data_IF_435401313154
#
_entry.id   IF_435401313154
#
_cell.length_a   1.000
_cell.length_b   1.000
_cell.length_c   1.000
_cell.angle_alpha   90.00
_cell.angle_beta   90.00
_cell.angle_gamma   90.00
#
_symmetry.space_group_name_H-M   'P 1'
#
loop_
_entity.id
_entity.type
_entity.pdbx_description
1 polymer ?
#
# COMPACT_ATOMS: atom_id res chain seq x y z
N UNK A 1 10.39 -8.91 -3.62
CA UNK A 1 9.17 -7.57 -4.25
C UNK A 1 8.59 -7.46 -2.73
N UNK A 2 8.57 -5.97 -2.50
CA UNK A 2 7.41 -5.67 -1.93
C UNK A 2 6.10 -4.53 -2.04
N UNK A 3 5.46 -5.01 -1.68
CA UNK A 3 3.82 -4.53 -2.33
C UNK A 3 3.71 -3.30 -1.02
N UNK A 4 3.44 -1.98 -1.40
CA UNK A 4 3.19 -0.90 -0.23
C UNK A 4 1.70 -0.60 -0.40
N UNK A 5 1.38 -0.78 1.19
CA UNK A 5 -0.44 0.45 0.96
C UNK A 5 -0.21 1.41 1.16
N UNK A 6 -1.29 1.96 0.70
CA UNK A 6 -1.65 3.32 0.93
C UNK A 6 -1.00 4.24 1.75
N UNK A 7 -1.25 3.23 3.27
CA UNK A 7 -1.17 4.48 4.64
C UNK A 7 0.74 4.52 4.27
N UNK A 8 1.53 3.56 3.96
CA UNK A 8 2.75 4.01 3.68
C UNK A 8 2.84 5.37 2.98
N UNK A 9 2.64 5.32 1.91
CA UNK A 9 2.86 6.52 0.83
C UNK A 9 2.36 7.59 1.99
N UNK A 10 1.03 7.59 2.79
CA UNK A 10 0.13 9.01 3.21
C UNK A 10 0.83 9.14 4.21
N UNK A 11 1.82 7.92 5.13
CA UNK A 11 2.52 8.40 6.19
C UNK A 11 3.75 9.24 5.90
N UNK A 12 4.40 8.71 4.85
CA UNK A 12 5.52 8.95 4.38
C UNK A 12 5.75 10.44 3.84
N UNK A 13 4.55 10.89 3.21
CA UNK A 13 4.30 12.31 2.77
C UNK A 13 3.76 13.18 3.81
N UNK A 14 3.21 12.90 5.47
CA UNK A 14 2.10 13.23 6.06
C UNK A 14 3.33 14.13 7.14
N UNK A 15 3.77 14.93 7.17
CA UNK A 15 4.31 15.43 8.12
C UNK A 15 3.77 15.35 9.55
N UNK A 16 2.48 15.71 9.58
CA UNK A 16 1.67 15.88 10.89
C UNK A 16 1.33 14.50 11.77
N UNK A 17 1.74 13.47 10.92
CA UNK A 17 1.32 12.05 11.20
C UNK A 17 2.50 11.51 12.58
N UNK A 18 1.93 11.12 13.06
CA UNK A 18 3.23 10.42 14.23
C UNK A 18 4.13 9.64 14.02
N UNK A 19 3.61 8.53 12.91
CA UNK A 19 4.18 7.28 11.87
C UNK A 19 5.18 8.16 10.93
N UNK A 20 5.17 9.66 10.58
CA UNK A 20 5.73 9.89 9.76
C UNK A 20 7.11 9.74 9.81
N UNK A 21 8.38 9.54 10.50
CA UNK A 21 9.56 9.72 10.51
C UNK A 21 9.59 8.39 10.23
N UNK A 22 9.50 7.48 11.07
CA UNK A 22 9.89 6.39 10.59
C UNK A 22 9.19 5.36 9.22
N UNK A 23 8.05 6.14 8.68
CA UNK A 23 7.63 5.36 7.66
C UNK A 23 7.94 5.92 6.47
N UNK A 24 8.65 7.58 6.58
CA UNK A 24 9.46 7.91 6.41
C UNK A 24 11.16 7.74 5.63
N UNK A 25 11.94 7.03 6.70
CA UNK A 25 12.85 6.48 6.65
C UNK A 25 12.93 5.01 6.09
N UNK A 26 11.75 4.14 6.02
CA UNK A 26 12.15 2.97 5.79
C UNK A 26 11.78 3.24 3.71
N UNK A 27 10.60 4.03 3.33
CA UNK A 27 9.81 4.54 2.45
C UNK A 27 11.87 4.66 1.39
N UNK A 28 11.99 5.98 2.14
CA UNK A 28 13.25 6.17 1.57
C UNK A 28 14.43 4.65 1.42
N UNK A 29 14.77 4.40 2.46
CA UNK A 29 15.65 3.33 2.27
C UNK A 29 15.12 1.58 1.01
N UNK A 30 13.85 1.87 1.08
CA UNK A 30 13.41 0.45 0.49
C UNK A 30 13.86 1.17 -1.11
N UNK A 31 13.45 2.50 -1.08
CA UNK A 31 13.66 3.21 -2.65
C UNK A 31 15.25 2.75 -2.97
N UNK A 32 16.15 2.99 -2.59
CA UNK A 32 17.43 2.68 -2.46
C UNK A 32 17.97 1.13 -2.36
N UNK A 33 17.27 0.58 -2.49
CA UNK A 33 17.46 -0.84 -2.13
C UNK A 33 17.42 -1.82 -3.14
N UNK A 34 18.13 -3.10 -3.38
CA UNK A 34 18.04 -3.63 -4.37
C UNK A 34 16.73 -4.56 -4.98
N UNK A 35 15.72 -4.53 -3.87
CA UNK A 35 15.08 -5.30 -3.87
C UNK A 35 13.73 -4.29 -4.42
N UNK A 36 13.08 -4.47 -5.42
CA UNK A 36 11.95 -3.75 -5.83
C UNK A 36 11.17 -3.44 -5.10
N UNK A 37 10.43 -2.64 -5.12
CA UNK A 37 9.04 -1.68 -4.58
C UNK A 37 8.16 -1.74 -5.69
N UNK A 38 6.85 -2.64 -5.32
CA UNK A 38 5.77 -2.33 -6.25
C UNK A 38 4.44 -1.24 -6.16
N UNK A 39 4.02 -0.67 -6.63
CA UNK A 39 2.45 -0.20 -6.14
C UNK A 39 1.31 -0.49 -6.91
N UNK A 40 0.73 -0.45 -6.63
CA UNK A 40 -1.17 -1.27 -7.25
C UNK A 40 -1.36 -0.17 -7.58
N UNK A 41 -2.66 -0.23 -8.47
CA UNK A 41 -3.60 0.87 -9.17
C UNK A 41 -4.51 1.09 -7.89
N UNK A 42 -4.86 0.40 -7.14
CA UNK A 42 -5.89 0.77 -6.37
C UNK A 42 -5.07 1.63 -4.95
N UNK A 43 -3.64 1.18 -4.89
CA UNK A 43 -2.90 1.95 -3.94
C UNK A 43 -3.00 3.36 -4.48
N UNK A 44 -2.81 4.02 -5.76
CA UNK A 44 -2.13 4.97 -6.28
C UNK A 44 -3.86 6.01 -6.28
N UNK A 45 -4.89 5.12 -6.61
CA UNK A 45 -6.53 5.64 -6.77
C UNK A 45 -6.63 6.11 -4.99
N UNK A 46 -6.39 5.38 -3.97
CA UNK A 46 -6.56 4.97 -2.53
C UNK A 46 -5.64 6.82 -2.44
N UNK A 47 -4.36 6.80 -2.99
CA UNK A 47 -3.42 7.99 -2.26
C UNK A 47 -4.09 9.09 -3.04
N UNK A 48 -4.24 9.19 -3.90
CA UNK A 48 -4.79 10.43 -4.71
C UNK A 48 -6.41 10.87 -4.46
N UNK A 49 -7.33 10.05 -3.76
CA UNK A 49 -7.78 10.20 -2.70
C UNK A 49 -8.14 10.74 -1.38
N UNK A 50 -7.18 10.24 -0.78
CA UNK A 50 -7.17 10.61 0.87
C UNK A 50 -6.39 11.84 0.96
N UNK A 51 -5.15 11.82 -0.11
CA UNK A 51 -4.18 12.72 -0.04
C UNK A 51 -4.86 14.41 -0.06
N UNK A 52 -5.56 14.28 -0.91
CA UNK A 52 -6.36 15.40 -1.16
C UNK A 52 -7.54 15.84 -0.44
N UNK A 53 -8.00 14.98 0.58
CA UNK A 53 -9.17 14.95 1.58
C UNK A 53 -8.83 15.89 2.88
N UNK A 54 -9.48 16.65 2.88
CA UNK A 54 -9.66 17.53 4.04
C UNK A 54 -9.88 16.62 5.57
N UNK A 55 -10.47 16.04 5.60
CA UNK A 55 -10.51 14.72 6.88
C UNK A 55 -9.50 13.88 6.84
N UNK A 56 -8.36 13.96 6.33
CA UNK A 56 -7.26 13.35 6.36
C UNK A 56 -5.94 13.39 6.65
N UNK A 57 -6.14 14.94 5.73
CA UNK A 57 -4.93 15.47 6.17
C UNK A 57 -5.20 17.26 6.61
N UNK A 58 -4.81 17.88 7.65
CA UNK A 58 -5.03 19.40 8.14
C UNK A 58 -4.62 19.94 7.48
N UNK A 59 -3.66 19.76 6.33
CA UNK A 59 -3.29 20.21 4.72
C UNK A 59 -3.57 19.68 3.79
N UNK A 60 -4.51 19.66 3.05
CA UNK A 60 -4.82 18.54 1.70
C UNK A 60 -3.70 18.87 0.79
N UNK A 61 -3.45 18.13 0.14
CA UNK A 61 -2.45 18.37 -1.28
C UNK A 61 -3.79 18.85 -1.76
N UNK A 62 -3.18 19.58 -2.98
CA UNK A 62 -3.64 19.54 -4.77
C UNK A 62 -3.62 18.86 -5.57
N UNK A 63 -5.02 19.09 -5.87
CA UNK A 63 -4.59 17.56 -7.24
C UNK A 63 -3.42 17.93 -8.15
N UNK A 64 -2.87 19.62 -8.37
CA UNK A 64 -1.58 19.21 -8.90
C UNK A 64 -0.23 18.30 -8.08
N UNK A 65 -0.60 18.80 -7.03
CA UNK A 65 0.70 18.18 -6.12
C UNK A 65 0.32 16.92 -5.44
N UNK A 66 -0.65 16.29 -5.58
CA UNK A 66 -0.91 15.05 -5.86
C UNK A 66 -0.32 14.33 -6.70
N UNK A 67 -0.76 14.63 -7.95
CA UNK A 67 -0.66 13.65 -9.48
C UNK A 67 0.80 13.81 -9.96
N UNK A 68 1.89 14.90 -9.40
CA UNK A 68 2.98 15.12 -10.00
C UNK A 68 3.90 14.14 -8.59
N UNK A 69 3.32 14.01 -7.74
CA UNK A 69 3.77 12.36 -6.75
C UNK A 69 3.70 11.89 -7.41
N UNK A 70 2.60 10.94 -7.69
CA UNK A 70 2.68 10.16 -8.40
C UNK A 70 3.12 9.73 -9.55
N UNK A 71 3.34 10.99 -10.57
CA UNK A 71 4.13 10.70 -11.25
C UNK A 71 5.63 10.54 -10.80
N UNK A 72 6.32 11.09 -10.30
CA UNK A 72 7.83 10.84 -9.38
C UNK A 72 8.05 9.59 -9.63
N UNK A 73 6.53 8.72 -8.47
CA UNK A 73 6.96 7.54 -7.88
C UNK A 73 6.79 6.46 -9.05
N UNK A 74 5.96 6.38 -10.07
CA UNK A 74 5.98 5.76 -10.85
C UNK A 74 7.19 5.91 -12.33
N UNK A 75 7.97 7.20 -12.30
CA UNK A 75 8.98 7.23 -12.51
C UNK A 75 10.79 6.65 -12.20
N UNK A 76 10.42 6.31 -10.81
CA UNK A 76 11.41 6.51 -9.74
C UNK A 76 12.11 4.19 -10.43
N UNK A 77 13.02 4.15 -11.12
CA UNK A 77 13.71 3.31 -11.10
C UNK A 77 13.31 1.26 -10.50
N UNK A 78 13.18 2.09 -9.14
CA UNK A 78 12.90 0.95 -8.31
C UNK A 78 11.69 0.84 -8.01
N UNK A 79 10.63 1.10 -8.53
CA UNK A 79 9.21 1.59 -8.13
C UNK A 79 8.87 0.43 -9.44
N UNK A 80 7.81 -0.44 -9.47
CA UNK A 80 7.01 -1.08 -10.53
C UNK A 80 5.75 -1.32 -10.03
N UNK A 81 4.98 -0.94 -10.98
CA UNK A 81 3.76 -1.34 -10.95
C UNK A 81 3.56 -3.04 -11.01
N UNK A 82 2.19 -3.37 -9.98
CA UNK A 82 1.84 -4.66 -9.76
C UNK A 82 0.59 -4.61 -10.55
N UNK A 83 0.16 -5.79 -11.53
CA UNK A 83 -1.16 -5.98 -11.64
C UNK A 83 -1.72 -7.35 -11.15
N UNK A 84 -3.16 -7.25 -11.14
CA UNK A 84 -3.75 -8.75 -10.81
C UNK A 84 -3.40 -9.82 -11.56
N UNK A 85 -3.25 -11.08 -11.17
CA UNK A 85 -3.09 -11.92 -11.79
C UNK A 85 -4.40 -12.59 -12.50
N UNK A 86 -4.58 -14.02 -13.40
CA UNK A 86 -5.97 -14.58 -13.70
C UNK A 86 -6.59 -15.25 -12.07
N UNK A 87 -5.52 -15.87 -11.75
CA UNK A 87 -6.21 -16.02 -10.19
C UNK A 87 -6.72 -15.12 -9.45
N UNK A 88 -6.71 -14.08 -9.65
CA UNK A 88 -6.92 -12.83 -8.54
C UNK A 88 -8.17 -12.94 -7.60
N UNK A 89 -9.36 -13.32 -8.54
CA UNK A 89 -10.32 -13.66 -7.99
C UNK A 89 -10.58 -14.89 -6.72
N UNK A 90 -9.89 -15.68 -7.36
CA UNK A 90 -10.01 -17.12 -6.56
C UNK A 90 -8.92 -17.44 -5.36
N UNK A 91 -8.32 -16.30 -5.34
CA UNK A 91 -7.46 -16.06 -4.14
C UNK A 91 -8.52 -14.82 -3.19
N UNK A 92 -8.58 -13.99 -3.80
CA UNK A 92 -9.39 -13.14 -3.19
C UNK A 92 -10.84 -13.47 -2.14
N UNK A 93 -11.51 -14.46 -3.05
CA UNK A 93 -12.75 -15.14 -2.74
C UNK A 93 -12.29 -16.26 -1.97
N UNK A 94 -10.73 -17.28 -1.90
CA UNK A 94 -11.09 -17.69 -0.70
C UNK A 94 -10.21 -16.98 0.73
N UNK A 95 -9.63 -16.03 0.29
CA UNK A 95 -9.02 -15.51 1.82
C UNK A 95 -10.53 -14.77 2.65
N UNK A 96 -11.71 -13.93 1.99
CA UNK A 96 -12.93 -13.48 2.16
C UNK A 96 -13.40 -14.95 3.08
N UNK A 97 -13.51 -15.75 2.58
CA UNK A 97 -14.80 -17.21 3.24
C UNK A 97 -13.45 -17.44 4.16
N UNK A 98 -12.49 -17.73 4.24
CA UNK A 98 -11.52 -18.48 5.41
C UNK A 98 -11.90 -17.42 6.67
N UNK A 99 -11.50 -16.28 6.30
CA UNK A 99 -10.95 -15.08 7.62
C UNK A 99 -12.42 -14.84 8.06
N UNK A 100 -13.70 -14.99 7.22
CA UNK A 100 -15.19 -14.20 7.31
C UNK A 100 -14.91 -12.57 7.06
N UNK A 101 -14.31 -12.46 6.22
CA UNK A 101 -14.15 -10.78 6.27
C UNK A 101 -15.30 -10.06 5.33
N UNK A 102 -16.03 -9.10 6.09
CA UNK A 102 -16.79 -8.48 5.25
C UNK A 102 -16.69 -7.11 5.53
N UNK A 103 -17.10 -5.71 4.54
CA UNK A 103 -16.99 -4.90 5.15
C UNK A 103 -15.95 -4.18 4.59
N UNK A 104 -15.18 -3.34 5.32
CA UNK A 104 -13.75 -3.01 4.95
C UNK A 104 -13.12 -4.03 4.46
N UNK A 105 -12.44 -4.54 5.28
CA UNK A 105 -11.76 -5.50 5.00
C UNK A 105 -11.97 -6.45 3.77
N UNK A 106 -12.91 -5.58 2.74
CA UNK A 106 -12.76 -6.98 1.37
C UNK A 106 -11.73 -6.00 0.75
N UNK A 107 -11.60 -4.41 1.23
CA UNK A 107 -10.47 -3.92 0.24
C UNK A 107 -8.97 -4.40 1.00
N UNK A 108 -8.77 -5.11 2.09
CA UNK A 108 -7.86 -5.40 2.82
C UNK A 108 -7.00 -6.83 2.03
N UNK A 109 -8.56 -8.03 1.64
CA UNK A 109 -8.38 -9.05 1.09
C UNK A 109 -7.85 -8.77 -0.12
N UNK A 110 -8.24 -7.70 -1.09
CA UNK A 110 -8.12 -7.59 -2.30
C UNK A 110 -6.35 -7.45 -2.43
N UNK A 111 -5.89 -6.67 -1.68
CA UNK A 111 -4.51 -5.98 -1.18
C UNK A 111 -3.68 -7.27 -1.43
N UNK A 112 -4.14 -8.23 0.10
CA UNK A 112 -3.66 -9.13 0.42
C UNK A 112 -3.28 -10.21 -0.93
N UNK A 113 -4.66 -10.47 -1.55
CA UNK A 113 -4.41 -11.80 -2.66
C UNK A 113 -3.51 -11.05 -3.59
N UNK A 114 -3.23 -9.87 -3.92
CA UNK A 114 -2.57 -9.53 -5.41
C UNK A 114 -0.83 -9.45 -4.63
N UNK A 115 -0.91 -9.47 -3.21
CA UNK A 115 0.99 -9.68 -2.86
C UNK A 115 1.09 -11.52 -2.90
N UNK A 116 0.44 -12.28 -2.48
CA UNK A 116 0.07 -13.62 -2.43
C UNK A 116 0.26 -14.27 -3.81
N UNK A 117 -0.48 -13.84 -5.06
CA UNK A 117 -0.75 -13.92 -6.22
C UNK A 117 0.48 -13.76 -6.60
N UNK A 118 1.12 -12.66 -6.45
CA UNK A 118 2.98 -12.10 -6.86
C UNK A 118 4.11 -12.68 -6.30
N UNK A 119 3.83 -13.30 -5.03
CA UNK A 119 4.89 -14.21 -4.54
C UNK A 119 5.39 -12.18 -3.77
N UNK A 120 4.55 -11.50 -3.43
CA UNK A 120 5.28 -10.28 -2.46
C UNK A 120 5.25 -9.83 -1.07
N UNK A 121 6.20 -9.60 -0.58
CA UNK A 121 5.58 -8.79 1.03
C UNK A 121 5.02 -8.25 0.78
N UNK A 122 3.72 -8.04 1.49
CA UNK A 122 3.44 -6.64 1.81
C UNK A 122 3.53 -6.27 3.26
N UNK A 123 3.81 -4.72 2.58
CA UNK A 123 3.76 -3.51 3.50
C UNK A 123 2.84 -2.65 4.18
N UNK A 124 2.71 -3.04 5.15
CA UNK A 124 1.46 -1.93 5.62
C UNK A 124 1.62 -1.77 7.17
N UNK A 125 1.00 -0.74 7.67
CA UNK A 125 0.53 -0.28 8.88
C UNK A 125 -0.66 -0.70 9.95
N UNK A 126 -1.48 -1.39 8.85
CA UNK A 126 -2.49 -1.88 9.21
C UNK A 126 -2.64 -3.21 9.65
N UNK A 127 -2.54 -3.59 11.31
CA UNK A 127 -1.99 -4.63 11.78
C UNK A 127 -3.70 -6.33 11.70
N UNK A 128 -4.43 -5.03 10.89
CA UNK A 128 -5.94 -5.93 9.87
C UNK A 128 -4.83 -6.98 9.15
N UNK A 129 -3.46 -7.10 8.51
CA UNK A 129 -3.44 -8.14 7.52
C UNK A 129 -2.62 -9.41 8.29
N UNK A 130 -2.60 -9.14 9.74
CA UNK A 130 -2.07 -10.17 10.23
C UNK A 130 -3.23 -11.24 10.34
N UNK A 131 -4.11 -10.94 10.16
CA UNK A 131 -5.42 -12.21 9.32
C UNK A 131 -5.32 -13.27 8.55
N UNK A 132 -4.68 -12.85 7.51
CA UNK A 132 -4.34 -13.26 6.22
C UNK A 132 -3.08 -14.66 6.35
N UNK A 133 -3.17 -15.68 7.05
CA UNK A 133 -2.17 -16.60 7.42
C UNK A 133 -1.23 -16.87 6.16
N UNK A 134 -1.57 -16.83 5.16
CA UNK A 134 -0.81 -16.98 3.88
C UNK A 134 0.30 -15.45 3.11
N UNK A 135 -0.48 -14.52 3.88
CA UNK A 135 0.79 -12.82 3.44
C UNK A 135 1.53 -12.94 4.47
N UNK A 136 2.64 -13.04 3.65
CA UNK A 136 4.26 -12.13 4.31
C UNK A 136 3.86 -10.69 4.32
N UNK A 137 3.80 -10.43 5.69
CA UNK A 137 3.24 -9.35 6.26
C UNK A 137 4.69 -8.45 6.34
N UNK A 138 4.90 -6.94 6.43
CA UNK A 138 6.02 -6.30 7.34
C UNK A 138 5.45 -5.07 7.47
N UNK A 139 5.17 -4.44 9.13
CA UNK A 139 4.83 -3.34 9.60
C UNK A 139 6.38 -2.69 9.71
N UNK A 140 6.58 -1.45 9.63
CA UNK A 140 7.82 -0.57 9.39
C UNK A 140 7.72 0.19 10.56
N UNK A 141 6.80 0.06 11.67
CA UNK A 141 6.75 0.85 12.67
C UNK A 141 6.18 0.21 13.91
N UNK A 142 6.30 -1.25 13.42
CA UNK A 142 6.14 -2.08 15.09
C UNK A 142 7.81 -2.79 15.45
#
# INVERSE_FOLDING_TARGET
MKLVDVNILLYAVNRDDPRHTKVLAWWETALQALEPVALSWGVVHGYLRLATHPRVFAKPQTKEEATARVTQWLAHPNIHLATETDDHWCVMRDLILDVGIVGNLVSDAHLAALAISRAMTLVSCDHDFARFRQLRWENPVA
#
